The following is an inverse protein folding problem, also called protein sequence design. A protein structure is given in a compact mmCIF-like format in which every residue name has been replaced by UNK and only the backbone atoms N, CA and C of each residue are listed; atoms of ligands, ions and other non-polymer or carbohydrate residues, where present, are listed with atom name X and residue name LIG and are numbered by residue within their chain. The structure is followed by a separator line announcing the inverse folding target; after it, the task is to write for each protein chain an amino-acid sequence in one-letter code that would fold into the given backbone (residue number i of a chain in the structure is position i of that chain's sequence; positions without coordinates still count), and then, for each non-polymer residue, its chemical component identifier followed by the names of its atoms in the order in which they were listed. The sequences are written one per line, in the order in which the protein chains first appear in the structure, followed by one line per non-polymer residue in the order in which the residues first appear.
data_IF_459361073839
#
_entry.id   IF_459361073839
#
_cell.length_a   1.000
_cell.length_b   1.000
_cell.length_c   1.000
_cell.angle_alpha   90.00
_cell.angle_beta   90.00
_cell.angle_gamma   90.00
#
_symmetry.space_group_name_H-M   'P 1'
#
loop_
_entity.id
_entity.type
_entity.pdbx_description
1 polymer ?
#
# COMPACT_ATOMS: atom_id res chain seq x y z
N UNK A 1 8.89 21.04 7.73
CA UNK A 1 7.41 20.52 7.88
C UNK A 1 8.03 18.98 8.77
N UNK A 2 8.08 18.41 8.15
CA UNK A 2 8.51 16.90 8.54
C UNK A 2 9.43 16.60 9.73
N UNK A 3 10.14 17.52 9.97
CA UNK A 3 11.22 17.14 11.21
C UNK A 3 10.35 17.41 12.36
N UNK A 4 9.36 18.88 12.06
CA UNK A 4 8.58 19.39 13.43
C UNK A 4 7.33 18.85 14.00
N UNK A 5 6.52 17.96 12.97
CA UNK A 5 5.35 17.27 12.29
C UNK A 5 6.03 15.96 13.29
N UNK A 6 7.02 15.28 13.05
CA UNK A 6 7.98 14.11 13.91
C UNK A 6 7.81 14.50 15.70
N UNK A 7 8.69 15.88 15.38
CA UNK A 7 9.09 16.10 16.98
C UNK A 7 7.97 16.30 17.80
N UNK A 8 6.81 17.11 17.50
CA UNK A 8 5.43 17.04 17.82
C UNK A 8 4.83 15.63 18.42
N UNK A 9 4.67 14.98 17.16
CA UNK A 9 3.66 13.52 17.45
C UNK A 9 4.86 13.05 18.98
N UNK A 10 6.34 13.00 18.72
CA UNK A 10 7.32 12.26 19.28
C UNK A 10 7.95 12.36 20.96
N UNK A 11 6.71 14.23 21.21
CA UNK A 11 6.91 14.49 22.29
C UNK A 11 5.81 13.97 23.24
N UNK A 12 4.25 13.56 22.45
CA UNK A 12 3.67 13.31 23.17
C UNK A 12 3.49 11.59 23.21
N UNK A 13 4.12 10.76 22.18
CA UNK A 13 4.27 9.28 22.21
C UNK A 13 5.63 9.33 21.50
N UNK A 14 6.26 8.80 21.94
CA UNK A 14 7.85 8.34 21.87
C UNK A 14 8.21 7.19 21.21
N UNK A 15 7.03 6.50 21.42
CA UNK A 15 7.12 4.82 20.65
C UNK A 15 6.29 5.28 19.35
N UNK A 16 5.80 6.37 18.99
CA UNK A 16 4.52 5.92 17.90
C UNK A 16 5.24 5.94 16.27
N UNK A 17 5.00 5.22 15.77
CA UNK A 17 5.70 5.05 14.56
C UNK A 17 5.43 5.97 13.36
N UNK A 18 6.10 7.48 13.35
CA UNK A 18 5.80 8.53 12.19
C UNK A 18 5.87 7.98 10.84
N UNK A 19 5.07 7.59 10.25
CA UNK A 19 4.77 7.60 8.59
C UNK A 19 5.07 8.60 7.93
N UNK A 20 5.35 8.38 6.33
CA UNK A 20 5.48 9.47 5.73
C UNK A 20 4.24 8.90 4.78
N UNK A 21 3.17 10.64 4.45
CA UNK A 21 2.36 10.20 3.57
C UNK A 21 2.31 8.93 2.33
N UNK A 22 1.18 8.14 2.04
CA UNK A 22 1.23 7.00 1.41
C UNK A 22 1.30 7.48 -0.23
N UNK A 23 2.43 6.65 -0.98
CA UNK A 23 3.41 6.69 -2.09
C UNK A 23 2.60 5.86 -3.06
N UNK A 24 1.88 6.37 -4.05
CA UNK A 24 1.48 5.88 -5.49
C UNK A 24 2.42 5.94 -6.53
N UNK A 25 3.12 5.70 -7.30
CA UNK A 25 3.33 5.81 -9.08
C UNK A 25 4.48 4.67 -9.53
N UNK A 26 3.61 3.92 -10.16
CA UNK A 26 4.63 2.83 -11.00
C UNK A 26 5.11 3.67 -11.77
N UNK A 27 6.27 3.06 -12.63
CA UNK A 27 6.66 3.80 -13.62
C UNK A 27 5.88 4.38 -14.73
N UNK A 28 4.76 3.72 -15.02
CA UNK A 28 4.10 4.14 -15.76
C UNK A 28 3.12 5.50 -15.73
N UNK A 29 3.30 5.45 -14.59
CA UNK A 29 2.19 7.04 -13.86
C UNK A 29 3.37 7.73 -13.72
N UNK A 30 4.25 8.41 -14.61
CA UNK A 30 4.82 9.18 -13.98
C UNK A 30 4.72 10.84 -14.37
N UNK A 31 3.38 10.48 -15.40
CA UNK A 31 3.23 12.02 -15.93
C UNK A 31 2.04 12.37 -15.04
N UNK A 32 1.37 11.89 -13.99
CA UNK A 32 0.45 12.37 -13.11
C UNK A 32 0.79 12.48 -11.36
N UNK A 33 1.65 11.74 -11.37
CA UNK A 33 1.87 11.21 -9.90
C UNK A 33 4.12 11.06 -10.34
N UNK A 34 4.28 11.60 -9.03
CA UNK A 34 5.63 11.33 -9.03
C UNK A 34 6.53 10.02 -8.64
N UNK A 35 6.80 8.92 -8.97
CA UNK A 35 7.02 7.70 -8.81
C UNK A 35 7.94 8.00 -7.60
N UNK A 36 7.49 6.38 -6.62
CA UNK A 36 8.15 6.14 -5.81
C UNK A 36 9.66 6.54 -5.50
N UNK A 37 10.75 5.53 -6.17
CA UNK A 37 11.98 6.06 -6.43
C UNK A 37 12.31 7.29 -6.91
N UNK A 38 11.98 7.68 -7.87
CA UNK A 38 12.37 9.55 -7.81
C UNK A 38 11.80 10.35 -6.27
N UNK A 39 10.63 10.19 -6.12
CA UNK A 39 10.47 10.85 -4.89
C UNK A 39 11.48 10.75 -3.48
N UNK A 40 11.54 9.57 -3.03
CA UNK A 40 12.59 9.31 -2.51
C UNK A 40 14.06 9.32 -2.53
N UNK A 41 14.56 9.44 -3.78
CA UNK A 41 15.63 10.27 -3.80
C UNK A 41 15.47 11.73 -3.62
N UNK A 42 14.98 12.48 -4.20
CA UNK A 42 14.67 13.89 -3.85
C UNK A 42 15.00 14.32 -2.29
N UNK A 43 13.69 12.97 -1.47
CA UNK A 43 13.59 13.14 0.03
C UNK A 43 15.19 13.38 0.75
N UNK A 44 15.47 12.06 0.23
CA UNK A 44 17.17 11.86 1.23
C UNK A 44 17.97 12.85 0.57
N UNK A 45 17.99 13.34 -0.29
CA UNK A 45 18.87 14.54 -0.54
C UNK A 45 18.80 15.51 0.51
N UNK A 46 17.54 15.44 1.55
CA UNK A 46 17.65 16.95 2.10
C UNK A 46 18.75 16.13 3.14
N UNK A 47 19.34 16.92 4.02
CA UNK A 47 20.54 16.29 4.94
C UNK A 47 19.52 16.24 6.51
N UNK A 48 19.99 14.35 6.61
CA UNK A 48 18.99 14.33 8.19
C UNK A 48 17.42 14.17 8.07
N UNK A 49 16.86 13.89 6.79
CA UNK A 49 15.71 13.55 6.68
C UNK A 49 15.50 12.47 7.22
N UNK A 50 16.00 11.42 7.07
CA UNK A 50 16.04 9.73 7.70
C UNK A 50 15.27 9.90 9.08
N UNK A 51 16.15 10.98 10.02
CA UNK A 51 15.69 11.31 11.31
C UNK A 51 14.24 11.80 11.39
N UNK A 52 13.40 12.36 10.85
CA UNK A 52 11.94 12.89 10.57
C UNK A 52 11.05 11.86 10.00
N UNK A 53 11.19 10.42 10.13
CA UNK A 53 10.27 9.35 10.05
C UNK A 53 10.95 7.83 10.43
N UNK A 54 10.07 7.21 11.04
CA UNK A 54 10.01 5.58 11.29
C UNK A 54 9.96 5.07 10.39
N UNK A 55 9.09 4.80 9.06
CA UNK A 55 8.46 4.31 8.23
C UNK A 55 7.84 5.09 6.88
N UNK A 56 8.17 4.46 5.66
CA UNK A 56 7.53 5.23 5.00
C UNK A 56 5.85 4.15 4.10
N UNK A 57 4.93 4.55 3.85
CA UNK A 57 3.88 4.31 3.50
C UNK A 57 3.67 4.00 2.02
N UNK A 58 3.29 3.43 1.34
CA UNK A 58 2.97 2.74 0.09
C UNK A 58 1.75 1.84 -0.46
N UNK A 59 1.19 2.58 -1.69
CA UNK A 59 0.10 2.45 -2.35
C UNK A 59 0.12 1.22 -3.03
N UNK A 60 0.89 0.20 -3.33
CA UNK A 60 0.94 -0.39 -4.44
C UNK A 60 -0.16 -1.00 -5.16
N UNK A 61 -0.25 -0.23 -5.80
CA UNK A 61 -1.71 -0.75 -7.03
C UNK A 61 -0.93 -1.25 -7.84
N UNK A 62 -1.18 -2.31 -8.54
CA UNK A 62 -0.88 -2.86 -10.21
C UNK A 62 -2.08 -3.72 -10.36
N UNK A 63 -1.75 -4.16 -11.83
CA UNK A 63 -2.72 -5.13 -12.14
C UNK A 63 -2.60 -6.80 -11.69
N UNK A 64 -1.42 -7.09 -11.27
CA UNK A 64 -1.46 -8.53 -10.38
C UNK A 64 -0.80 -8.06 -9.38
N UNK A 65 -0.29 -9.52 -8.90
CA UNK A 65 0.52 -9.67 -7.74
C UNK A 65 2.28 -9.17 -7.58
N UNK A 66 2.79 -9.68 -8.88
CA UNK A 66 4.34 -9.52 -9.33
C UNK A 66 4.23 -7.96 -9.33
N UNK A 67 3.42 -7.33 -9.58
CA UNK A 67 3.71 -5.87 -10.08
C UNK A 67 3.39 -4.74 -8.82
N UNK A 68 2.66 -5.56 -7.92
CA UNK A 68 2.22 -4.69 -6.23
C UNK A 68 3.56 -5.67 -5.77
N UNK A 69 4.19 -6.49 -5.68
CA UNK A 69 5.61 -6.71 -4.97
C UNK A 69 6.47 -6.02 -5.49
N UNK A 70 6.74 -5.74 -6.98
CA UNK A 70 7.88 -4.72 -7.46
C UNK A 70 8.15 -3.47 -6.96
N UNK A 71 6.23 -3.01 -6.98
CA UNK A 71 6.70 -1.96 -6.42
C UNK A 71 7.45 -1.42 -4.74
N UNK A 72 6.67 -2.31 -3.88
CA UNK A 72 7.53 -2.78 -2.49
C UNK A 72 9.04 -3.17 -2.49
N UNK A 73 9.54 -3.80 -3.41
CA UNK A 73 11.10 -3.72 -3.80
C UNK A 73 11.37 -2.50 -4.62
N UNK A 74 10.77 -1.87 -5.32
CA UNK A 74 11.56 -0.35 -5.34
C UNK A 74 11.80 0.56 -4.76
N UNK A 75 10.85 0.43 -3.73
CA UNK A 75 10.90 0.97 -2.64
C UNK A 75 11.82 0.76 -1.44
N UNK A 76 12.10 -0.66 -1.12
CA UNK A 76 12.94 -1.44 -0.45
C UNK A 76 14.54 -0.73 -1.02
N UNK A 77 14.80 -1.43 -2.02
CA UNK A 77 15.63 -0.72 -2.60
C UNK A 77 16.03 0.78 -2.91
N UNK A 78 15.19 1.59 -2.71
CA UNK A 78 15.75 2.94 -2.93
C UNK A 78 16.11 3.58 -1.38
N UNK A 79 15.29 2.97 -0.16
CA UNK A 79 15.67 3.15 1.58
C UNK A 79 17.22 2.93 1.15
N UNK A 80 17.53 1.29 0.67
CA UNK A 80 18.85 0.32 1.02
C UNK A 80 20.14 1.58 0.02
N UNK A 81 19.60 1.92 -0.70
CA UNK A 81 20.39 3.28 -1.60
C UNK A 81 20.81 4.53 -1.10
N UNK A 82 19.90 4.85 -0.28
CA UNK A 82 19.98 5.91 0.95
C UNK A 82 20.44 5.88 1.95
N UNK A 83 21.07 4.55 2.22
CA UNK A 83 21.46 3.67 3.74
C UNK A 83 20.96 3.46 4.70
N UNK A 84 19.53 4.35 4.85
CA UNK A 84 18.23 3.92 5.45
C UNK A 84 17.67 2.83 5.80
N UNK A 85 18.32 1.98 6.06
CA UNK A 85 18.38 0.63 6.56
C UNK A 85 17.56 0.24 8.01
N UNK A 86 16.79 1.65 8.29
CA UNK A 86 16.36 1.23 9.40
C UNK A 86 15.08 1.36 9.52
N UNK A 87 14.24 2.16 8.25
CA UNK A 87 12.80 2.80 7.85
C UNK A 87 11.95 1.28 7.43
N UNK A 88 11.44 1.26 8.55
CA UNK A 88 9.86 0.44 8.06
C UNK A 88 8.98 0.55 6.71
N UNK A 89 8.23 -0.44 6.17
CA UNK A 89 7.58 -0.16 4.97
C UNK A 89 5.85 -0.46 5.37
N UNK A 90 5.03 0.02 5.50
CA UNK A 90 3.60 0.02 5.47
C UNK A 90 3.27 0.20 4.22
N UNK A 91 2.48 -0.59 3.93
CA UNK A 91 1.81 -1.09 2.93
C UNK A 91 0.17 -0.40 3.55
N UNK A 92 0.06 1.08 3.02
CA UNK A 92 -1.01 1.58 3.89
C UNK A 92 -2.58 1.28 2.66
N UNK A 93 -2.27 1.02 1.71
CA UNK A 93 -3.22 0.62 0.46
C UNK A 93 -3.06 -0.23 -0.41
N UNK A 94 -3.92 -0.93 -0.64
CA UNK A 94 -3.47 -2.52 -1.33
C UNK A 94 -4.97 -2.76 -2.00
N UNK A 95 -5.34 -3.37 -3.08
CA UNK A 95 -6.55 -4.53 -3.69
C UNK A 95 -6.94 -4.23 -4.93
N UNK A 96 -8.03 -4.47 -5.54
CA UNK A 96 -8.59 -5.21 -6.49
C UNK A 96 -9.87 -5.48 -6.60
N UNK A 97 -10.80 -4.77 -7.50
CA UNK A 97 -12.27 -5.02 -6.90
C UNK A 97 -12.96 -6.31 -7.62
N UNK A 98 -13.85 -6.24 -7.55
CA UNK A 98 -14.68 -7.53 -7.60
C UNK A 98 -16.02 -6.97 -8.78
N UNK A 99 -16.20 -6.12 -9.37
CA UNK A 99 -16.36 -4.93 -10.26
C UNK A 99 -16.46 -3.77 -10.40
N UNK A 100 -17.36 -2.72 -11.09
CA UNK A 100 -16.99 -1.73 -11.40
C UNK A 100 -16.53 -1.94 -13.34
N UNK A 101 -16.01 -0.88 -13.99
CA UNK A 101 -15.54 -0.60 -15.58
C UNK A 101 -14.99 -1.59 -16.01
N UNK A 102 -15.19 -2.19 -17.29
CA UNK A 102 -14.90 -3.82 -17.06
C UNK A 102 -13.32 -3.85 -17.87
N UNK A 103 -13.21 -2.19 -18.41
CA UNK A 103 -11.93 -2.36 -19.01
C UNK A 103 -10.53 -2.15 -17.78
N UNK A 104 -11.09 -1.28 -16.88
CA UNK A 104 -10.23 -1.34 -15.90
C UNK A 104 -9.20 -2.83 -15.55
N UNK A 105 -7.82 -2.70 -15.43
CA UNK A 105 -6.75 -3.57 -15.40
C UNK A 105 -7.11 -4.18 -13.31
N UNK A 106 -7.99 -3.33 -12.35
CA UNK A 106 -7.68 -3.60 -11.27
C UNK A 106 -9.35 -4.19 -10.91
N UNK A 107 -9.86 -4.64 -12.10
CA UNK A 107 -11.39 -5.23 -11.65
C UNK A 107 -10.94 -6.53 -11.97
N UNK A 108 -11.29 -7.86 -11.40
CA UNK A 108 -10.94 -8.75 -11.00
C UNK A 108 -11.83 -10.13 -11.49
N UNK A 109 -13.90 -9.47 -11.07
CA UNK A 109 -14.25 -10.12 -10.50
C UNK A 109 -14.39 -10.59 -9.01
N UNK A 110 -15.54 -11.26 -8.57
CA UNK A 110 -15.33 -12.04 -7.29
C UNK A 110 -14.74 -13.04 -6.85
N UNK A 111 -14.27 -14.02 -7.79
CA UNK A 111 -13.21 -15.09 -7.66
C UNK A 111 -11.67 -14.58 -7.56
N UNK A 112 -11.22 -13.33 -8.37
CA UNK A 112 -9.79 -13.08 -8.62
C UNK A 112 -9.79 -12.31 -7.88
N UNK A 113 -10.95 -11.54 -7.10
CA UNK A 113 -10.29 -10.81 -5.98
C UNK A 113 -10.12 -11.34 -5.30
N UNK A 114 -10.21 -12.77 -5.02
CA UNK A 114 -10.38 -13.41 -3.75
C UNK A 114 -8.65 -13.87 -3.73
N UNK A 115 -8.69 -14.29 -5.02
CA UNK A 115 -7.42 -14.99 -5.44
C UNK A 115 -6.22 -14.54 -5.49
N UNK A 116 -6.35 -12.78 -6.07
CA UNK A 116 -5.16 -12.09 -5.76
C UNK A 116 -4.80 -11.84 -4.19
N UNK A 117 -6.04 -11.13 -3.74
CA UNK A 117 -5.95 -11.18 -2.20
C UNK A 117 -5.09 -11.72 -1.59
N UNK A 118 -5.55 -13.36 -1.50
CA UNK A 118 -4.98 -14.37 -0.68
C UNK A 118 -3.33 -14.21 -1.47
N UNK A 119 -2.95 -14.18 -2.31
CA UNK A 119 -1.68 -14.58 -3.34
C UNK A 119 -0.99 -13.42 -2.91
N UNK A 120 -1.16 -12.45 -2.85
CA UNK A 120 -0.66 -11.13 -2.24
C UNK A 120 -0.29 -11.18 -0.84
N UNK A 121 -1.40 -11.19 0.14
CA UNK A 121 -0.92 -10.93 1.31
C UNK A 121 0.07 -12.61 1.77
N UNK A 122 -0.24 -13.53 1.12
CA UNK A 122 0.64 -14.41 1.62
C UNK A 122 2.04 -14.16 1.19
N UNK A 123 2.58 -13.78 -0.13
CA UNK A 123 3.89 -13.37 -0.49
C UNK A 123 4.14 -11.46 0.25
N UNK A 124 3.97 -11.14 0.82
CA UNK A 124 4.36 -10.25 1.22
C UNK A 124 4.56 -10.65 2.99
N UNK A 125 3.31 -11.20 3.33
CA UNK A 125 3.96 -12.52 4.73
C UNK A 125 5.45 -12.92 4.47
N UNK A 126 5.53 -13.65 3.52
CA UNK A 126 7.04 -14.59 3.52
C UNK A 126 8.07 -13.38 3.00
N UNK A 127 7.63 -12.24 2.83
CA UNK A 127 8.71 -11.42 2.56
C UNK A 127 8.78 -10.30 3.38
N UNK A 128 8.17 -10.43 4.75
CA UNK A 128 7.50 -9.49 5.61
C UNK A 128 9.24 -9.14 6.13
N UNK A 129 10.51 -9.80 6.70
CA UNK A 129 11.49 -9.14 7.20
C UNK A 129 12.16 -9.10 6.20
N UNK A 130 12.90 -9.59 5.14
CA UNK A 130 13.42 -8.68 3.50
C UNK A 130 12.87 -7.91 3.25
N UNK A 131 11.42 -7.17 3.41
CA UNK A 131 10.64 -5.54 2.71
C UNK A 131 10.95 -4.83 4.16
N UNK A 132 11.01 -5.19 5.64
CA UNK A 132 11.11 -4.81 6.58
C UNK A 132 9.49 -4.28 6.62
N UNK A 133 8.39 -5.23 6.42
CA UNK A 133 7.37 -4.48 6.11
C UNK A 133 6.85 -4.44 8.22
N UNK A 134 5.92 -3.60 8.03
CA UNK A 134 5.66 -3.19 9.52
C UNK A 134 4.02 -3.49 9.55
N UNK A 135 3.16 -3.20 8.09
CA UNK A 135 1.98 -3.76 8.50
C UNK A 135 1.27 -3.74 6.96
N UNK A 136 -0.31 -4.08 6.77
CA UNK A 136 -0.76 -3.96 5.38
C UNK A 136 -1.89 -3.58 5.23
N UNK A 137 -2.76 -2.97 4.91
CA UNK A 137 -4.20 -2.38 4.68
C UNK A 137 -4.31 -3.14 3.24
N UNK A 138 -5.80 -3.69 3.66
CA UNK A 138 -6.48 -3.86 2.24
C UNK A 138 -7.49 -2.30 2.27
N UNK A 139 -7.42 -2.41 1.07
CA UNK A 139 -8.04 -0.49 0.84
C UNK A 139 -9.08 -0.70 1.17
N UNK A 140 -9.95 -1.13 1.02
CA UNK A 140 -11.14 -1.15 1.67
C UNK A 140 -11.97 -2.35 2.41
N UNK A 141 -13.10 -2.23 2.93
CA UNK A 141 -13.51 -2.86 4.30
C UNK A 141 -15.19 -3.39 3.49
N UNK A 142 -15.37 -2.43 2.73
CA UNK A 142 -16.66 -2.68 2.01
C UNK A 142 -17.25 -1.90 1.17
N UNK A 143 -17.62 -2.51 -0.37
CA UNK A 143 -18.23 -1.71 -1.45
C UNK A 143 -19.44 -0.62 -1.08
N UNK A 144 -19.00 0.49 -1.46
CA UNK A 144 -19.50 1.80 -1.83
C UNK A 144 -20.20 2.14 -2.68
N UNK A 145 -21.34 3.14 -3.21
CA UNK A 145 -21.82 3.73 -4.27
C UNK A 145 -20.91 4.18 -5.04
N UNK A 146 -20.41 3.66 -6.11
CA UNK A 146 -19.80 4.68 -7.28
C UNK A 146 -17.78 4.11 -7.21
N UNK A 147 -17.58 4.09 -8.40
CA UNK A 147 -16.47 4.54 -8.56
C UNK A 147 -15.99 5.64 -9.41
N UNK A 148 -16.80 6.92 -9.25
CA UNK A 148 -17.52 8.10 -9.84
C UNK A 148 -16.47 9.54 -10.01
N UNK A 149 -15.14 9.00 -9.27
CA UNK A 149 -14.31 10.18 -9.37
C UNK A 149 -12.91 9.26 -9.83
N UNK A 150 -11.54 10.20 -8.83
CA UNK A 150 -9.98 9.69 -9.14
C UNK A 150 -9.84 8.33 -9.49
N UNK A 151 -10.65 7.09 -8.79
CA UNK A 151 -10.04 5.84 -8.64
C UNK A 151 -11.73 5.48 -9.16
N UNK A 152 -11.77 4.77 -10.47
CA UNK A 152 -12.86 4.05 -11.10
C UNK A 152 -13.47 2.75 -10.55
N UNK A 153 -12.48 2.12 -9.99
CA UNK A 153 -12.26 0.83 -9.26
C UNK A 153 -12.52 0.29 -7.72
N UNK A 154 -12.34 1.84 -7.05
CA UNK A 154 -11.95 1.29 -5.82
C UNK A 154 -13.19 1.17 -5.15
N UNK A 155 -14.55 1.94 -5.58
CA UNK A 155 -15.84 1.56 -4.71
C UNK A 155 -16.48 0.29 -4.95
N UNK A 156 -15.56 -0.97 -5.53
CA UNK A 156 -15.70 -1.92 -6.00
C UNK A 156 -14.75 -3.47 -4.94
N UNK A 157 -13.67 -2.33 -4.39
CA UNK A 157 -12.64 -3.35 -3.57
C UNK A 157 -12.49 -3.82 -2.73
N UNK A 158 -14.12 -3.61 -1.81
CA UNK A 158 -14.41 -4.51 -0.49
C UNK A 158 -14.34 -5.41 -0.16
N UNK A 159 -13.79 -5.90 0.95
CA UNK A 159 -14.10 -7.09 1.58
C UNK A 159 -15.42 -7.87 1.36
N UNK A 160 -16.60 -6.57 1.45
CA UNK A 160 -17.98 -6.83 1.86
C UNK A 160 -18.67 -6.19 0.58
N UNK A 161 -20.10 -6.79 0.38
CA UNK A 161 -20.34 -6.12 -0.43
C UNK A 161 -21.43 -5.06 0.22
N UNK A 162 -22.16 -3.98 -0.45
CA UNK A 162 -22.60 -2.91 -0.51
C UNK A 162 -23.52 -3.07 1.03
N UNK A 163 -24.04 -4.00 0.63
CA UNK A 163 -25.40 -4.25 1.83
C UNK A 163 -24.64 -5.29 3.33
N UNK A 164 -23.10 -5.46 3.03
CA UNK A 164 -22.85 -5.83 4.36
C UNK A 164 -22.57 -7.29 3.92
N UNK A 165 -22.80 -8.14 3.31
CA UNK A 165 -22.66 -9.47 3.04
C UNK A 165 -21.50 -9.73 2.63
N UNK A 166 -20.55 -10.97 3.10
CA UNK A 166 -19.43 -11.63 3.27
C UNK A 166 -19.53 -11.56 1.96
N UNK A 167 -18.16 -10.60 0.68
CA UNK A 167 -17.68 -11.64 -0.16
C UNK A 167 -16.31 -13.09 -0.41
N UNK A 168 -15.89 -13.74 -1.27
CA UNK A 168 -15.30 -14.14 -1.33
C UNK A 168 -14.10 -13.76 -0.75
N UNK A 169 -13.36 -12.76 -1.23
CA UNK A 169 -12.44 -12.13 -0.63
C UNK A 169 -12.43 -11.82 1.15
N UNK A 170 -13.77 -11.55 1.52
CA UNK A 170 -13.58 -11.50 3.38
C UNK A 170 -13.57 -13.03 3.94
N UNK A 171 -13.35 -13.85 2.94
CA UNK A 171 -13.19 -15.72 3.43
C UNK A 171 -11.65 -15.55 3.34
N UNK A 172 -11.56 -15.41 1.93
CA UNK A 172 -9.55 -14.94 1.73
C UNK A 172 -9.13 -14.46 2.80
N UNK A 173 -9.51 -13.25 3.03
CA UNK A 173 -8.96 -12.64 3.99
C UNK A 173 -8.50 -13.04 5.59
N UNK A 174 -9.60 -13.53 5.67
CA UNK A 174 -10.28 -14.17 7.13
C UNK A 174 -9.33 -15.38 7.25
N UNK A 175 -8.83 -16.19 6.43
CA UNK A 175 -8.11 -17.33 6.18
C UNK A 175 -6.61 -16.66 6.24
N UNK A 176 -6.18 -15.89 5.91
CA UNK A 176 -4.86 -15.48 5.81
C UNK A 176 -4.23 -14.61 7.01
N UNK A 177 -5.48 -13.93 7.41
CA UNK A 177 -5.08 -13.16 8.77
C UNK A 177 -5.31 -13.66 9.71
N UNK A 178 -5.35 -15.34 9.97
CA UNK A 178 -5.35 -16.08 11.06
C UNK A 178 -4.26 -16.45 11.43
N UNK A 179 -3.39 -16.58 10.56
CA UNK A 179 -1.82 -17.02 10.39
C UNK A 179 -0.97 -16.13 10.03
#
# INVERSE_FOLDING_TARGET
MLNSASAAIKRVDRGADVILGGMWGPRSANRVVTPVKPYLQRLYAIKGIEASFDSIALHPYASNVEGSLAAVEVARGALERARDRRAGIWVTEIGWAAGGPRKSPYVKGKKGQAKLLSQTLAQLRSRRRTFRLRGVFWYSWRDKHGGESICEWCGHAGLRAKSGSAKPAWRAFAKVAKR
#
